data_IF_812197124430
#
_entry.id   IF_812197124430
#
_cell.length_a   1.000
_cell.length_b   1.000
_cell.length_c   1.000
_cell.angle_alpha   90.00
_cell.angle_beta   90.00
_cell.angle_gamma   90.00
#
_symmetry.space_group_name_H-M   'P 1'
#
loop_
_entity.id
_entity.type
_entity.pdbx_description
1 polymer ?
#
# COMPACT_ATOMS: atom_id res chain seq x y z
N UNK A 1 47.10 -4.62 13.66
CA UNK A 1 46.74 -5.16 14.70
C UNK A 1 45.25 -6.24 13.78
N UNK A 2 45.52 -7.86 14.50
CA UNK A 2 45.02 -9.05 13.93
C UNK A 2 43.45 -8.61 13.82
N UNK A 3 43.01 -7.62 14.30
CA UNK A 3 41.49 -7.50 14.48
C UNK A 3 41.04 -6.75 13.07
N UNK A 4 42.25 -5.92 12.93
CA UNK A 4 41.41 -5.07 11.71
C UNK A 4 41.92 -6.03 10.43
N UNK A 5 42.25 -7.33 10.51
CA UNK A 5 42.12 -8.35 8.91
C UNK A 5 40.37 -9.21 9.22
N UNK A 6 40.16 -9.22 10.39
CA UNK A 6 39.21 -10.25 10.27
C UNK A 6 37.84 -9.05 9.68
N UNK A 7 37.64 -7.81 9.88
CA UNK A 7 36.26 -6.71 9.30
C UNK A 7 37.03 -6.94 7.93
N UNK A 8 37.77 -6.47 7.11
CA UNK A 8 38.38 -6.35 6.00
C UNK A 8 37.53 -8.09 4.96
N UNK A 9 37.53 -8.78 5.83
CA UNK A 9 37.43 -10.19 5.08
C UNK A 9 35.76 -10.54 5.42
N UNK A 10 35.00 -9.84 6.41
CA UNK A 10 33.90 -9.86 6.84
C UNK A 10 33.51 -8.91 5.65
N UNK A 11 33.63 -7.79 5.84
CA UNK A 11 32.69 -7.15 4.78
C UNK A 11 32.89 -7.34 2.92
N UNK A 12 34.28 -7.74 2.62
CA UNK A 12 34.38 -8.73 1.01
C UNK A 12 33.21 -9.72 1.47
N UNK A 13 32.84 -10.77 2.30
CA UNK A 13 32.54 -11.60 1.91
C UNK A 13 30.94 -11.46 1.68
N UNK A 14 30.02 -10.46 2.95
CA UNK A 14 29.06 -9.74 3.13
C UNK A 14 28.65 -9.50 1.56
N UNK A 15 27.88 -10.30 0.97
CA UNK A 15 26.97 -9.72 0.06
C UNK A 15 25.60 -8.92 0.45
N UNK A 16 25.69 -7.61 0.01
CA UNK A 16 24.51 -6.59 0.10
C UNK A 16 23.28 -7.67 0.16
N UNK A 17 22.54 -7.54 1.47
CA UNK A 17 21.13 -8.69 1.27
C UNK A 17 19.89 -7.59 1.59
N UNK A 18 19.00 -7.39 0.72
CA UNK A 18 17.89 -6.35 0.48
C UNK A 18 16.71 -7.32 1.23
N UNK A 19 16.23 -6.66 2.13
CA UNK A 19 14.82 -7.56 2.00
C UNK A 19 13.47 -7.43 1.19
N UNK A 20 13.61 -5.85 0.18
CA UNK A 20 12.72 -5.90 -0.57
C UNK A 20 13.16 -6.09 -2.57
N UNK A 21 12.55 -6.51 -3.24
CA UNK A 21 12.82 -6.88 -4.59
C UNK A 21 11.53 -6.32 -5.35
N UNK A 22 12.31 -5.98 -6.29
CA UNK A 22 11.41 -5.56 -7.79
C UNK A 22 11.49 -5.65 -8.84
N UNK A 23 10.20 -6.48 -9.50
CA UNK A 23 10.33 -6.78 -10.90
C UNK A 23 9.28 -6.36 -11.73
N UNK A 24 9.69 -6.15 -13.42
CA UNK A 24 8.84 -5.27 -14.12
C UNK A 24 8.94 -6.12 -15.42
N UNK A 25 7.77 -6.24 -16.65
CA UNK A 25 7.68 -6.14 -17.53
C UNK A 25 8.07 -4.92 -18.80
N UNK A 26 9.55 -4.46 -19.42
CA UNK A 26 9.93 -3.48 -19.76
C UNK A 26 8.65 -3.12 -20.81
N UNK A 27 7.85 -3.65 -21.11
CA UNK A 27 6.60 -3.47 -22.24
C UNK A 27 5.33 -3.41 -21.83
N UNK A 28 5.48 -3.36 -20.58
CA UNK A 28 3.94 -3.48 -20.06
C UNK A 28 3.42 -4.62 -19.85
N UNK A 29 3.88 -6.10 -20.39
CA UNK A 29 3.15 -6.90 -20.81
C UNK A 29 3.05 -7.61 -19.38
N UNK A 30 1.60 -7.65 -18.80
CA UNK A 30 1.05 -8.80 -18.25
C UNK A 30 1.60 -9.95 -18.08
N UNK A 31 1.89 -10.77 -17.56
CA UNK A 31 2.09 -12.55 -17.12
C UNK A 31 2.27 -12.99 -15.83
N UNK A 32 1.63 -14.35 -15.47
CA UNK A 32 1.48 -14.75 -14.58
C UNK A 32 3.47 -15.30 -14.10
N UNK A 33 4.05 -15.25 -15.18
CA UNK A 33 5.45 -15.36 -14.94
C UNK A 33 5.88 -14.65 -14.29
N UNK A 34 5.55 -13.27 -14.00
CA UNK A 34 6.67 -12.36 -13.28
C UNK A 34 5.50 -12.45 -11.91
N UNK A 35 3.90 -13.21 -11.67
CA UNK A 35 3.86 -13.49 -10.05
C UNK A 35 4.82 -14.58 -9.83
N UNK A 36 4.97 -15.82 -10.82
CA UNK A 36 5.86 -16.51 -10.13
C UNK A 36 7.16 -16.55 -9.49
N UNK A 37 7.91 -15.39 -10.58
CA UNK A 37 9.11 -15.30 -10.36
C UNK A 37 9.26 -14.47 -9.14
N UNK A 38 8.38 -13.52 -8.91
CA UNK A 38 8.30 -12.53 -7.70
C UNK A 38 8.27 -13.32 -6.64
N UNK A 39 7.10 -14.81 -6.60
CA UNK A 39 7.25 -15.73 -5.18
C UNK A 39 9.00 -16.09 -4.98
N UNK A 40 9.41 -16.66 -6.35
CA UNK A 40 11.15 -17.04 -6.26
C UNK A 40 12.15 -16.11 -5.55
N UNK A 41 11.85 -15.19 -5.89
CA UNK A 41 12.32 -13.52 -5.49
C UNK A 41 12.51 -13.41 -4.03
N UNK A 42 11.15 -13.22 -3.47
CA UNK A 42 10.58 -13.47 -2.09
C UNK A 42 11.17 -14.92 -1.38
N UNK A 43 11.04 -16.15 -1.23
CA UNK A 43 11.48 -17.13 -1.36
C UNK A 43 12.80 -16.45 -1.31
N UNK A 44 13.92 -16.33 -1.92
CA UNK A 44 15.54 -15.96 -1.57
C UNK A 44 15.73 -15.02 -0.97
N UNK A 45 14.96 -14.30 -0.44
CA UNK A 45 15.22 -13.14 0.88
C UNK A 45 14.54 -13.83 2.48
N UNK A 46 14.47 -15.35 2.37
CA UNK A 46 13.72 -15.43 3.39
C UNK A 46 14.90 -15.42 4.60
N UNK A 47 15.98 -15.29 3.76
CA UNK A 47 17.26 -15.45 5.12
C UNK A 47 16.99 -13.66 6.03
N UNK A 48 16.13 -12.88 5.37
CA UNK A 48 16.29 -11.31 5.67
C UNK A 48 14.64 -10.87 6.58
N UNK A 49 14.14 -12.09 6.31
CA UNK A 49 12.84 -12.41 7.48
C UNK A 49 13.49 -12.94 8.63
N UNK A 50 12.13 -12.70 9.96
CA UNK A 50 12.46 -13.31 11.03
C UNK A 50 11.14 -14.01 11.62
N UNK A 51 11.19 -15.18 12.32
CA UNK A 51 9.88 -15.53 12.80
C UNK A 51 10.12 -15.32 14.49
N UNK A 52 8.83 -15.44 14.88
CA UNK A 52 8.63 -15.88 16.51
C UNK A 52 9.33 -17.06 16.89
N UNK A 53 8.61 -17.17 18.02
CA UNK A 53 9.29 -18.80 18.67
C UNK A 53 8.62 -20.01 18.20
N UNK A 54 7.29 -19.66 17.30
CA UNK A 54 6.99 -20.93 16.56
C UNK A 54 7.68 -20.18 14.97
N UNK A 55 8.45 -21.14 14.35
CA UNK A 55 8.76 -20.79 12.82
C UNK A 55 7.49 -20.72 11.83
N UNK A 56 6.49 -20.88 12.26
CA UNK A 56 5.07 -20.52 11.47
C UNK A 56 4.65 -19.24 12.02
N UNK A 57 5.03 -18.61 12.56
CA UNK A 57 5.03 -17.01 12.99
C UNK A 57 5.96 -15.98 12.25
N UNK A 58 5.51 -16.11 11.07
CA UNK A 58 6.35 -14.53 10.38
C UNK A 58 6.43 -13.46 11.11
N UNK A 59 7.38 -12.59 10.64
CA UNK A 59 7.24 -11.44 11.50
C UNK A 59 6.58 -10.46 10.31
N UNK A 60 6.84 -10.76 9.01
CA UNK A 60 5.92 -9.80 7.79
C UNK A 60 6.53 -10.24 6.75
N UNK A 61 5.63 -10.63 5.58
CA UNK A 61 5.84 -10.25 4.10
C UNK A 61 4.74 -10.48 3.19
N UNK A 62 4.64 -9.81 2.17
CA UNK A 62 4.14 -9.22 1.03
C UNK A 62 4.49 -9.33 -0.20
N UNK A 63 3.79 -9.11 -0.98
CA UNK A 63 3.62 -8.43 -2.47
C UNK A 63 2.70 -7.62 -3.07
N UNK A 64 3.18 -6.47 -3.65
CA UNK A 64 2.44 -5.48 -4.46
C UNK A 64 2.76 -6.36 -5.94
N UNK A 65 1.39 -6.41 -6.50
CA UNK A 65 1.19 -6.68 -7.78
C UNK A 65 0.45 -5.36 -8.82
N UNK A 66 0.90 -5.72 -10.67
CA UNK A 66 -0.07 -4.83 -10.89
C UNK A 66 -1.84 -5.45 -11.07
N UNK A 67 -2.37 -4.53 -11.53
CA UNK A 67 -3.73 -5.04 -11.32
C UNK A 67 -4.32 -6.09 -12.18
N UNK A 68 -4.61 -7.24 -11.90
CA UNK A 68 -4.59 -8.84 -12.58
C UNK A 68 -6.03 -8.69 -13.32
N UNK A 69 -5.97 -8.21 -14.05
CA UNK A 69 -7.78 -7.71 -14.71
C UNK A 69 -8.69 -8.88 -14.92
N UNK A 70 -7.33 -10.14 -15.88
CA UNK A 70 -8.05 -11.22 -16.42
C UNK A 70 -8.60 -11.96 -15.17
N UNK A 71 -8.07 -12.01 -13.94
CA UNK A 71 -8.57 -13.03 -13.07
C UNK A 71 -9.65 -12.53 -12.18
N UNK A 72 -10.04 -11.57 -12.07
CA UNK A 72 -10.59 -10.52 -11.20
C UNK A 72 -11.79 -10.61 -11.99
N UNK A 73 -12.07 -10.42 -13.91
CA UNK A 73 -13.22 -10.71 -14.23
C UNK A 73 -13.60 -11.96 -14.49
N UNK A 74 -12.76 -12.71 -14.30
CA UNK A 74 -13.13 -14.63 -14.32
C UNK A 74 -13.89 -14.77 -13.18
N UNK A 75 -13.18 -14.11 -11.80
CA UNK A 75 -13.63 -14.05 -10.55
C UNK A 75 -15.34 -13.78 -10.25
N UNK A 76 -15.27 -12.27 -10.87
CA UNK A 76 -16.29 -11.55 -10.83
C UNK A 76 -17.64 -12.30 -11.77
N UNK A 77 -17.31 -13.31 -12.83
CA UNK A 77 -18.05 -13.71 -13.49
C UNK A 77 -19.00 -15.15 -12.70
N UNK A 78 -17.70 -15.41 -12.05
CA UNK A 78 -18.36 -16.96 -11.08
C UNK A 78 -19.38 -16.65 -10.40
N UNK A 79 -18.79 -15.48 -9.47
CA UNK A 79 -19.69 -14.97 -7.98
C UNK A 79 -20.62 -13.71 -7.95
N UNK A 80 -20.71 -13.49 -9.21
CA UNK A 80 -21.56 -12.10 -8.77
C UNK A 80 -22.62 -11.29 -10.02
N UNK A 81 -23.56 -11.29 -10.42
CA UNK A 81 -24.38 -10.70 -11.26
C UNK A 81 -23.78 -9.66 -12.32
N UNK A 82 -22.76 -8.90 -12.13
CA UNK A 82 -22.06 -7.57 -13.10
C UNK A 82 -20.93 -7.55 -13.71
N UNK A 83 -20.65 -7.34 -14.56
CA UNK A 83 -19.23 -7.14 -15.49
C UNK A 83 -18.46 -5.66 -14.66
N UNK A 84 -17.17 -6.13 -14.47
CA UNK A 84 -16.49 -5.20 -14.46
C UNK A 84 -16.18 -4.16 -15.68
N UNK A 85 -16.00 -2.63 -15.67
CA UNK A 85 -15.83 -1.81 -16.68
C UNK A 85 -14.36 -1.99 -16.84
N UNK A 86 -14.00 -1.23 -18.02
CA UNK A 86 -13.03 -1.27 -18.45
C UNK A 86 -11.13 -1.12 -17.58
N UNK A 87 -9.95 -1.61 -17.41
CA UNK A 87 -9.15 -1.75 -16.93
C UNK A 87 -8.60 0.30 -16.47
N UNK A 88 -8.85 0.50 -15.63
CA UNK A 88 -8.44 1.81 -14.81
C UNK A 88 -9.53 2.24 -14.61
N UNK A 89 -11.18 1.56 -14.78
CA UNK A 89 -12.39 2.63 -14.69
C UNK A 89 -12.75 1.76 -13.39
N UNK A 90 -12.22 0.57 -12.96
CA UNK A 90 -12.78 0.01 -11.81
C UNK A 90 -11.45 -0.03 -10.65
N UNK A 91 -11.79 0.10 -9.19
CA UNK A 91 -11.05 -0.07 -7.97
C UNK A 91 -11.34 -1.55 -7.88
N UNK A 92 -10.25 -1.98 -7.53
CA UNK A 92 -9.80 -2.87 -6.45
C UNK A 92 -8.70 -2.96 -5.07
N UNK A 93 -8.65 -3.61 -4.01
CA UNK A 93 -7.70 -3.78 -3.47
C UNK A 93 -8.13 -4.80 -1.90
N UNK A 94 -7.04 -5.45 -1.25
CA UNK A 94 -7.00 -5.77 0.17
C UNK A 94 -7.73 -5.34 1.45
N UNK A 95 -8.76 -5.38 1.67
CA UNK A 95 -9.36 -4.76 2.81
C UNK A 95 -8.96 -5.75 4.34
N UNK A 96 -8.74 -5.75 5.37
CA UNK A 96 -8.56 -6.40 6.77
C UNK A 96 -9.65 -6.14 7.60
N UNK A 97 -10.30 -6.74 7.79
CA UNK A 97 -11.29 -6.90 9.02
C UNK A 97 -11.01 -7.60 10.02
N UNK A 98 -11.93 -7.73 11.12
CA UNK A 98 -12.08 -8.73 12.38
C UNK A 98 -12.77 -9.53 12.20
N UNK A 99 -12.17 -11.03 11.91
CA UNK A 99 -12.13 -12.22 11.45
C UNK A 99 -13.29 -13.18 12.35
N UNK A 100 -13.76 -12.74 13.54
CA UNK A 100 -14.25 -13.19 14.20
C UNK A 100 -15.65 -12.81 14.75
N UNK A 101 -15.78 -11.83 14.36
CA UNK A 101 -16.85 -10.40 14.61
C UNK A 101 -17.95 -10.24 13.02
N UNK A 102 -18.77 -11.01 13.08
CA UNK A 102 -19.51 -11.01 11.60
C UNK A 102 -20.29 -9.65 11.87
N UNK A 103 -20.57 -9.24 12.67
CA UNK A 103 -21.70 -7.92 13.17
C UNK A 103 -20.90 -6.71 12.89
N UNK A 104 -19.51 -7.02 13.48
CA UNK A 104 -18.45 -5.73 13.80
C UNK A 104 -18.43 -5.59 12.09
N UNK A 105 -17.90 -6.24 11.58
CA UNK A 105 -17.38 -6.60 9.96
C UNK A 105 -18.73 -6.20 9.16
N UNK A 106 -20.23 -6.58 9.36
CA UNK A 106 -20.63 -5.75 8.55
C UNK A 106 -21.13 -4.52 8.61
N UNK A 107 -21.09 -4.36 10.11
CA UNK A 107 -21.69 -2.32 10.33
C UNK A 107 -20.39 -1.58 9.77
N UNK A 108 -19.33 -2.39 9.47
CA UNK A 108 -17.80 -1.52 8.87
C UNK A 108 -18.01 -1.29 7.30
N UNK A 109 -18.40 -2.59 6.62
CA UNK A 109 -18.97 -2.68 5.55
C UNK A 109 -20.16 -1.54 4.83
N UNK A 110 -21.11 -1.16 5.79
CA UNK A 110 -22.27 -0.39 5.55
C UNK A 110 -21.54 1.42 5.58
N UNK A 111 -20.55 1.24 6.62
CA UNK A 111 -19.59 2.51 6.96
C UNK A 111 -19.33 3.11 5.82
N UNK A 112 -18.25 2.11 5.08
CA UNK A 112 -17.70 1.75 4.12
C UNK A 112 -17.96 2.63 2.79
N UNK A 113 -19.42 1.75 2.60
CA UNK A 113 -20.29 2.01 1.71
C UNK A 113 -20.74 3.21 1.35
N UNK A 114 -21.64 3.83 2.80
CA UNK A 114 -21.94 5.05 2.83
C UNK A 114 -21.24 6.34 2.57
N UNK A 115 -19.93 5.85 2.92
CA UNK A 115 -18.55 7.02 2.47
C UNK A 115 -18.41 6.95 1.31
N UNK A 116 -18.66 5.93 0.48
CA UNK A 116 -18.40 5.56 -1.11
C UNK A 116 -19.39 6.42 -2.05
N UNK A 117 -20.87 6.43 -1.56
CA UNK A 117 -21.85 6.44 -2.09
C UNK A 117 -21.69 7.97 -1.88
N UNK A 118 -21.45 8.84 -0.81
CA UNK A 118 -21.68 10.41 -0.52
C UNK A 118 -20.14 10.70 -1.35
N UNK A 119 -19.28 10.18 -1.81
CA UNK A 119 -18.28 10.50 -2.82
C UNK A 119 -18.16 10.23 -4.14
N UNK A 120 -19.86 9.86 -4.52
CA UNK A 120 -19.66 9.14 -5.83
C UNK A 120 -19.12 7.92 -6.51
N UNK A 121 -18.92 7.25 -5.77
CA UNK A 121 -18.22 5.84 -5.77
C UNK A 121 -19.23 5.39 -5.57
N UNK A 122 -19.19 3.72 -6.34
CA UNK A 122 -20.44 2.44 -6.57
C UNK A 122 -19.72 1.24 -5.79
N UNK A 123 -20.06 0.66 -4.66
CA UNK A 123 -19.55 -0.47 -4.70
C UNK A 123 -19.96 -1.57 -5.20
N UNK A 124 -19.92 -2.10 -6.09
CA UNK A 124 -20.17 -3.33 -6.79
C UNK A 124 -20.73 -5.02 -5.95
N UNK A 125 -19.43 -4.62 -5.34
CA UNK A 125 -19.46 -5.53 -4.19
C UNK A 125 -18.38 -6.31 -3.80
N UNK A 126 -18.66 -7.24 -3.24
CA UNK A 126 -16.97 -7.54 -1.87
C UNK A 126 -17.01 -9.51 -1.85
N UNK A 127 -15.75 -9.49 -2.69
CA UNK A 127 -15.25 -10.75 -2.59
C UNK A 127 -14.71 -11.33 -1.22
N UNK A 128 -14.38 -12.26 -1.08
CA UNK A 128 -13.74 -13.00 0.03
C UNK A 128 -12.44 -12.90 -0.45
N UNK A 129 -11.39 -13.07 0.08
CA UNK A 129 -10.10 -13.52 -0.71
C UNK A 129 -9.88 -15.13 -0.12
N UNK A 130 -9.86 -16.13 -0.90
CA UNK A 130 -9.28 -17.56 -0.27
C UNK A 130 -8.16 -17.34 0.03
N UNK A 131 -8.06 -18.25 1.27
CA UNK A 131 -6.91 -18.47 2.33
C UNK A 131 -6.52 -19.65 2.99
N UNK A 132 -5.62 -19.71 3.22
CA UNK A 132 -4.98 -21.29 3.80
C UNK A 132 -4.25 -20.89 5.40
N UNK A 133 -5.31 -20.61 6.20
CA UNK A 133 -4.68 -20.77 7.57
C UNK A 133 -4.15 -21.48 8.49
N UNK A 134 -4.10 -22.73 7.91
CA UNK A 134 -3.75 -23.77 8.71
C UNK A 134 -2.41 -23.89 8.75
N UNK A 135 -1.28 -23.02 7.58
CA UNK A 135 -0.03 -23.09 7.85
C UNK A 135 0.68 -21.62 8.52
N UNK A 136 -0.64 -21.15 8.76
CA UNK A 136 0.11 -20.00 10.42
C UNK A 136 -0.11 -20.74 11.71
N UNK A 137 1.26 -20.44 12.18
CA UNK A 137 1.37 -20.35 13.81
C UNK A 137 0.55 -19.43 14.67
N UNK A 138 0.50 -20.34 16.04
CA UNK A 138 -0.64 -19.70 16.89
C UNK A 138 -0.61 -18.04 16.82
N UNK A 139 0.96 -17.13 17.11
CA UNK A 139 0.49 -15.60 17.16
C UNK A 139 -0.19 -15.24 15.74
N UNK A 140 0.44 -15.50 14.80
CA UNK A 140 -0.11 -15.00 13.81
C UNK A 140 -1.79 -15.85 12.98
N UNK A 141 -1.79 -16.75 13.79
CA UNK A 141 -3.35 -17.03 13.50
C UNK A 141 -4.50 -16.56 14.72
N UNK A 142 -3.81 -16.41 15.53
CA UNK A 142 -4.91 -15.80 16.34
C UNK A 142 -5.02 -14.06 15.98
N UNK A 143 -4.35 -13.77 15.69
CA UNK A 143 -4.70 -12.32 14.85
C UNK A 143 -4.49 -12.26 13.74
N UNK A 144 -5.30 -13.06 12.45
CA UNK A 144 -5.45 -13.14 11.40
C UNK A 144 -6.73 -11.90 11.36
N UNK A 145 -6.84 -11.52 10.06
CA UNK A 145 -7.69 -10.75 9.31
C UNK A 145 -8.72 -11.87 8.42
N UNK A 146 -10.42 -11.39 8.45
CA UNK A 146 -11.00 -11.37 7.31
C UNK A 146 -10.50 -10.79 6.35
N UNK A 147 -10.21 -11.11 4.92
CA UNK A 147 -9.62 -10.19 3.78
C UNK A 147 -10.50 -10.53 2.76
N UNK A 148 -11.01 -8.97 2.56
CA UNK A 148 -12.14 -8.96 1.54
C UNK A 148 -11.63 -7.61 0.44
N UNK A 149 -12.06 -7.76 -0.60
CA UNK A 149 -11.78 -7.15 -1.96
C UNK A 149 -13.09 -6.23 -2.27
N UNK A 150 -12.95 -4.87 -2.42
CA UNK A 150 -14.30 -4.54 -3.05
C UNK A 150 -13.98 -4.31 -4.47
N UNK A 151 -15.07 -3.97 -5.56
CA UNK A 151 -15.30 -3.75 -6.56
C UNK A 151 -15.27 -2.00 -6.79
N UNK A 152 -14.89 -1.10 -6.57
CA UNK A 152 -15.49 0.12 -6.59
C UNK A 152 -15.68 1.01 -8.09
N UNK A 153 -16.62 1.50 -8.46
CA UNK A 153 -16.64 2.52 -9.61
C UNK A 153 -17.27 4.04 -9.23
N UNK A 154 -16.63 4.64 -10.07
CA UNK A 154 -17.45 6.27 -10.43
C UNK A 154 -18.48 5.86 -10.60
N UNK A 155 -19.53 5.79 -9.36
CA UNK A 155 -20.49 6.10 -9.57
C UNK A 155 -21.98 6.82 -10.42
N UNK A 156 -21.18 8.23 -10.11
CA UNK A 156 -21.96 9.34 -11.20
C UNK A 156 -21.90 9.41 -13.00
N UNK A 157 -20.14 8.50 -13.09
CA UNK A 157 -20.26 8.64 -14.93
C UNK A 157 -20.83 6.93 -15.49
N UNK A 158 -21.20 5.98 -14.53
CA UNK A 158 -22.14 4.86 -14.75
C UNK A 158 -23.31 5.33 -14.97
N UNK A 159 -23.71 6.27 -14.21
CA UNK A 159 -25.42 6.52 -14.29
C UNK A 159 -26.12 5.86 -12.95
N UNK A 160 -25.55 5.38 -12.36
CA UNK A 160 -25.73 5.06 -10.79
C UNK A 160 -26.10 5.81 -9.50
N UNK A 161 -25.86 7.05 -9.60
CA UNK A 161 -26.28 8.26 -8.90
C UNK A 161 -26.60 8.81 -9.31
N UNK A 162 -27.73 10.29 -8.69
CA UNK A 162 -28.85 11.02 -9.12
C UNK A 162 -27.63 12.31 -9.72
N UNK A 163 -26.45 12.12 -9.76
CA UNK A 163 -25.59 13.67 -10.19
C UNK A 163 -25.30 13.13 -11.56
N UNK A 164 -25.33 14.00 -12.65
CA UNK A 164 -24.75 13.89 -14.24
C UNK A 164 -23.25 14.16 -13.65
N UNK A 165 -22.52 13.46 -14.25
CA UNK A 165 -21.12 14.00 -14.39
C UNK A 165 -20.95 15.27 -15.50
N UNK A 166 -20.19 16.30 -15.22
CA UNK A 166 -20.48 17.73 -15.71
C UNK A 166 -19.49 17.62 -16.92
N UNK A 167 -18.42 16.48 -17.04
CA UNK A 167 -17.25 16.07 -18.15
C UNK A 167 -18.09 15.29 -18.88
N UNK A 168 -18.75 15.79 -20.31
CA UNK A 168 -18.52 15.14 -22.06
C UNK A 168 -18.75 14.02 -21.50
N UNK A 169 -19.05 13.22 -21.02
CA UNK A 169 -18.73 11.60 -21.26
C UNK A 169 -17.60 11.05 -21.20
N UNK A 170 -16.85 11.86 -20.51
CA UNK A 170 -15.65 10.63 -20.79
C UNK A 170 -15.00 10.82 -19.49
N UNK A 171 -15.09 9.24 -19.56
CA UNK A 171 -13.83 8.81 -17.63
C UNK A 171 -12.99 10.04 -17.19
N UNK A 172 -12.91 10.63 -16.12
CA UNK A 172 -12.28 10.99 -14.96
C UNK A 172 -11.22 10.15 -14.68
N UNK A 173 -9.95 9.96 -14.42
CA UNK A 173 -9.07 9.38 -13.85
C UNK A 173 -8.69 9.74 -12.54
N UNK A 174 -8.11 11.24 -12.85
CA UNK A 174 -7.95 11.97 -11.75
C UNK A 174 -9.01 12.01 -10.96
N UNK A 175 -10.26 12.42 -11.47
CA UNK A 175 -11.13 12.35 -9.77
C UNK A 175 -10.98 11.15 -9.34
N UNK A 176 -11.32 9.92 -9.96
CA UNK A 176 -11.78 8.69 -9.45
C UNK A 176 -10.36 8.60 -8.32
N UNK A 177 -8.65 8.06 -8.84
CA UNK A 177 -8.08 8.12 -7.97
C UNK A 177 -8.02 9.15 -6.48
N UNK A 178 -8.86 10.25 -6.82
CA UNK A 178 -8.67 11.24 -5.46
C UNK A 178 -9.92 10.82 -4.74
N UNK A 179 -10.85 10.42 -5.44
CA UNK A 179 -11.97 9.64 -4.30
C UNK A 179 -12.00 8.72 -3.72
N UNK A 180 -11.04 7.81 -4.57
CA UNK A 180 -10.88 6.72 -3.88
C UNK A 180 -9.64 7.19 -2.78
N UNK A 181 -8.45 7.66 -3.00
CA UNK A 181 -8.07 8.52 -1.23
C UNK A 181 -8.60 9.14 -0.12
N UNK A 182 -9.46 10.00 -0.66
CA UNK A 182 -10.38 10.69 0.02
C UNK A 182 -11.52 9.26 0.81
N UNK A 183 -12.10 8.35 0.19
CA UNK A 183 -12.54 7.34 0.83
C UNK A 183 -11.42 6.66 2.01
N UNK A 184 -10.60 6.13 1.65
CA UNK A 184 -9.98 4.93 2.04
C UNK A 184 -9.16 6.29 3.45
N UNK A 185 -9.23 7.33 3.34
CA UNK A 185 -8.85 8.16 4.50
C UNK A 185 -9.60 8.33 5.53
N UNK A 186 -11.46 8.81 5.05
CA UNK A 186 -12.22 8.85 5.95
C UNK A 186 -12.87 7.79 6.26
N UNK A 187 -12.95 6.40 5.66
CA UNK A 187 -13.30 4.79 6.11
C UNK A 187 -12.17 4.70 7.20
N UNK A 188 -11.07 4.84 7.11
CA UNK A 188 -10.18 4.39 8.12
C UNK A 188 -9.87 5.30 9.97
N UNK A 189 -10.15 6.58 9.26
CA UNK A 189 -10.42 7.65 10.34
C UNK A 189 -11.87 6.88 11.49
N UNK A 190 -12.95 6.86 10.64
CA UNK A 190 -14.18 6.49 11.01
C UNK A 190 -14.46 4.94 11.43
N UNK A 191 -13.41 4.66 11.03
CA UNK A 191 -13.95 2.87 11.71
C UNK A 191 -12.56 2.70 12.55
N UNK A 192 -11.46 3.20 12.17
CA UNK A 192 -10.19 3.34 13.04
C UNK A 192 -9.49 1.27 13.05
N UNK A 193 -8.16 1.54 13.22
CA UNK A 193 -7.22 0.34 13.07
C UNK A 193 -7.70 -0.56 14.59
N UNK A 194 -7.65 0.05 15.13
CA UNK A 194 -8.08 -0.40 16.44
C UNK A 194 -9.35 -1.46 16.48
N UNK A 195 -10.25 -1.11 15.80
CA UNK A 195 -11.15 -2.12 15.45
C UNK A 195 -10.98 -3.31 13.89
N UNK A 196 -9.89 -3.42 14.23
CA UNK A 196 -9.34 -4.09 12.86
C UNK A 196 -9.82 -4.31 11.90
N UNK A 197 -10.13 -2.69 10.98
CA UNK A 197 -10.08 -2.13 10.43
C UNK A 197 -8.98 -1.51 9.40
N UNK A 198 -8.43 -2.20 8.35
CA UNK A 198 -7.16 -2.20 7.52
C UNK A 198 -6.92 -2.05 6.07
N UNK A 199 -6.74 -0.84 5.24
CA UNK A 199 -7.25 -1.12 3.79
C UNK A 199 -5.40 -1.32 3.33
N UNK A 200 -5.30 -2.65 3.04
CA UNK A 200 -3.59 -2.99 2.72
C UNK A 200 -3.38 -1.75 1.17
N UNK A 201 -4.67 -1.96 0.57
CA UNK A 201 -4.46 -1.57 -0.91
C UNK A 201 -6.38 -0.87 -1.61
N UNK A 202 -6.12 0.30 -2.63
CA UNK A 202 -7.35 0.51 -3.11
C UNK A 202 -7.16 1.19 -3.98
N UNK A 203 -7.26 0.95 -5.14
CA UNK A 203 -6.63 1.03 -6.77
C UNK A 203 -6.90 0.68 -7.76
N UNK A 204 -6.94 1.37 -8.87
CA UNK A 204 -6.98 1.11 -9.76
C UNK A 204 -6.48 0.12 -10.77
N UNK A 205 -4.86 0.38 -10.29
CA UNK A 205 -3.80 0.23 -10.88
C UNK A 205 -3.00 -1.35 -10.32
N UNK A 206 -3.15 -1.60 -8.94
CA UNK A 206 -2.35 -1.96 -8.25
C UNK A 206 -3.09 -2.68 -7.11
N UNK A 207 -2.60 -3.72 -6.77
CA UNK A 207 -3.21 -5.02 -5.41
C UNK A 207 -1.81 -5.28 -4.58
N UNK A 208 -1.87 -5.02 -3.17
CA UNK A 208 -1.37 -5.68 -2.32
C UNK A 208 -1.15 -6.89 -1.45
N UNK A 209 -0.66 -7.83 -1.50
CA UNK A 209 -1.07 -8.84 -0.38
C UNK A 209 -0.25 -9.11 -0.06
N UNK A 210 -0.43 -8.92 1.47
CA UNK A 210 0.46 -9.19 2.91
C UNK A 210 0.10 -9.59 4.06
N UNK A 211 0.81 -9.87 4.81
CA UNK A 211 0.66 -9.79 6.22
C UNK A 211 1.82 -10.32 7.73
N UNK A 212 1.16 -11.39 8.59
CA UNK A 212 2.27 -11.45 9.67
C UNK A 212 2.73 -13.08 9.05
N UNK A 213 3.27 -12.94 8.42
CA UNK A 213 3.95 -14.26 7.84
C UNK A 213 5.45 -14.28 6.59
N UNK A 214 5.71 -15.43 6.85
CA UNK A 214 7.14 -15.52 6.45
C UNK A 214 7.29 -15.29 4.92
N UNK A 215 8.40 -15.02 3.79
CA UNK A 215 8.12 -15.09 2.36
C UNK A 215 7.29 -16.50 2.26
N UNK A 216 7.95 -17.71 2.71
CA UNK A 216 7.58 -18.90 1.78
C UNK A 216 5.88 -18.75 1.93
N UNK A 217 5.31 -18.43 3.06
CA UNK A 217 3.91 -18.58 3.31
C UNK A 217 3.00 -17.32 2.76
N UNK A 218 3.37 -16.34 1.93
CA UNK A 218 2.37 -15.06 1.27
C UNK A 218 1.92 -16.14 0.13
N UNK A 219 2.68 -16.66 -0.69
CA UNK A 219 1.95 -17.63 -1.45
C UNK A 219 0.92 -18.56 -1.43
N UNK A 220 1.53 -19.85 -0.20
CA UNK A 220 0.97 -20.26 0.20
C UNK A 220 -0.27 -20.24 1.17
N UNK A 221 -0.10 -18.58 1.63
CA UNK A 221 -1.54 -18.49 2.55
C UNK A 221 -2.42 -17.91 1.51
N UNK A 222 -2.24 -17.03 0.65
CA UNK A 222 -2.94 -16.66 -0.72
C UNK A 222 -3.08 -17.17 -1.94
N UNK A 223 -4.23 -18.02 -1.94
CA UNK A 223 -4.48 -18.66 -3.22
C UNK A 223 -4.57 -18.33 -4.40
N UNK A 224 -5.19 -17.12 -4.25
CA UNK A 224 -5.28 -16.21 -5.67
C UNK A 224 -3.81 -15.88 -6.44
N UNK A 225 -2.71 -15.85 -5.64
CA UNK A 225 -1.47 -15.70 -6.18
C UNK A 225 -0.86 -16.68 -7.27
N UNK A 226 -1.24 -18.23 -6.59
CA UNK A 226 -1.11 -19.58 -7.55
C UNK A 226 -2.25 -19.36 -8.67
N UNK A 227 -3.25 -19.00 -8.77
CA UNK A 227 -3.71 -19.02 -9.77
C UNK A 227 -3.18 -18.47 -11.44
N UNK A 228 -3.03 -19.70 -12.37
CA UNK A 228 -2.51 -19.27 -13.49
C UNK A 228 -2.96 -17.82 -13.80
N UNK A 229 -4.43 -17.49 -14.27
CA UNK A 229 -5.00 -16.37 -15.01
C UNK A 229 -4.28 -15.18 -13.71
N UNK A 230 -4.01 -15.30 -13.03
CA UNK A 230 -3.45 -14.24 -11.95
C UNK A 230 -2.24 -13.70 -13.26
N UNK A 231 -2.44 -12.33 -13.76
CA UNK A 231 -1.68 -11.85 -14.39
C UNK A 231 -0.92 -10.43 -14.13
N UNK A 232 0.77 -10.05 -14.05
CA UNK A 232 0.59 -8.56 -13.38
C UNK A 232 1.78 -8.08 -14.41
N UNK A 233 1.89 -7.15 -14.98
CA UNK A 233 2.98 -6.26 -15.47
C UNK A 233 4.21 -5.60 -14.50
N UNK A 234 4.19 -6.44 -13.33
CA UNK A 234 5.14 -5.62 -12.33
C UNK A 234 5.15 -6.83 -10.72
N UNK A 235 5.95 -6.85 -9.88
CA UNK A 235 5.49 -7.13 -8.64
C UNK A 235 6.65 -6.31 -8.13
N UNK A 236 6.25 -5.87 -6.77
CA UNK A 236 7.25 -5.15 -5.69
C UNK A 236 7.00 -6.78 -4.58
N UNK A 237 7.70 -7.30 -3.74
CA UNK A 237 8.33 -8.30 -2.84
C UNK A 237 9.14 -7.38 -1.36
N UNK A 238 8.29 -7.88 -0.87
CA UNK A 238 9.12 -7.86 1.01
C UNK A 238 8.93 -8.59 1.81
N UNK A 239 9.94 -9.14 2.42
CA UNK A 239 10.73 -10.00 3.29
C UNK A 239 10.49 -9.43 4.57
N UNK A 240 9.79 -8.52 5.08
CA UNK A 240 9.65 -7.87 6.66
C UNK A 240 8.43 -6.54 6.70
N UNK A 241 8.29 -6.49 8.51
CA UNK A 241 7.76 -5.51 8.76
C UNK A 241 8.18 -4.20 8.73
N UNK A 242 7.43 -3.27 9.39
CA UNK A 242 7.69 -1.68 9.54
C UNK A 242 9.02 -1.98 10.79
N UNK A 243 10.05 -1.17 10.74
CA UNK A 243 11.48 -1.86 11.76
C UNK A 243 10.83 -0.69 12.88
N UNK A 244 11.17 -0.87 14.16
CA UNK A 244 11.01 -0.08 15.31
C UNK A 244 9.44 -0.27 16.33
N UNK A 245 8.33 -1.33 15.78
CA UNK A 245 7.40 -1.91 15.52
C UNK A 245 7.09 -3.28 16.19
N UNK A 246 6.06 -4.00 16.67
CA UNK A 246 5.58 -5.23 16.79
C UNK A 246 5.23 -5.39 15.49
N UNK A 247 5.55 -6.81 15.49
CA UNK A 247 4.77 -7.72 14.26
C UNK A 247 3.28 -7.78 14.11
N UNK A 248 2.36 -6.90 13.03
CA UNK A 248 1.07 -7.47 13.20
C UNK A 248 1.31 -7.21 11.43
N UNK A 249 -0.26 -7.90 11.14
CA UNK A 249 -0.68 -7.58 9.91
C UNK A 249 -0.98 -6.28 8.74
N UNK A 250 -1.09 -5.46 9.34
CA UNK A 250 -1.17 -4.27 8.89
C UNK A 250 0.61 -3.40 8.54
N UNK A 251 1.35 -3.66 9.23
CA UNK A 251 2.43 -3.34 9.44
C UNK A 251 3.54 -3.95 8.87
N UNK A 252 3.22 -4.91 8.21
CA UNK A 252 3.98 -5.37 6.72
C UNK A 252 3.87 -4.85 5.54
N UNK A 253 5.15 -4.86 4.98
CA UNK A 253 5.26 -4.48 3.43
C UNK A 253 5.06 -5.47 2.39
N UNK A 254 4.98 -4.71 1.45
CA UNK A 254 4.48 -3.62 0.67
C UNK A 254 3.63 -2.90 1.33
N UNK A 255 3.56 -1.64 2.05
CA UNK A 255 3.04 -0.32 1.69
C UNK A 255 2.07 -0.27 0.71
N UNK A 256 1.15 0.96 1.09
CA UNK A 256 0.53 1.39 -0.73
C UNK A 256 1.19 1.79 -1.55
N UNK A 257 2.14 2.45 -1.09
CA UNK A 257 2.48 3.85 -2.16
C UNK A 257 4.33 3.07 -2.37
N UNK A 258 5.01 2.17 -1.08
CA UNK A 258 6.12 2.08 -0.88
C UNK A 258 6.56 0.53 -0.35
N UNK A 259 7.93 0.66 -0.25
CA UNK A 259 8.66 -0.74 -0.12
C UNK A 259 9.88 -0.22 0.59
N UNK A 260 10.78 -0.19 1.87
CA UNK A 260 12.13 0.00 1.49
C UNK A 260 12.38 -0.66 2.66
N UNK A 261 13.82 -0.99 3.21
CA UNK A 261 14.43 -1.39 3.53
C UNK A 261 15.58 -0.86 4.74
N UNK A 262 15.21 0.75 4.76
CA UNK A 262 15.97 1.49 5.29
C UNK A 262 15.25 1.42 6.61
N UNK A 263 15.89 2.38 7.71
CA UNK A 263 15.55 2.62 8.83
C UNK A 263 15.30 4.06 8.52
N UNK A 264 13.81 4.36 9.85
CA UNK A 264 13.90 5.81 9.73
C UNK A 264 14.28 6.03 11.48
N UNK A 265 15.73 6.69 11.67
CA UNK A 265 15.69 7.03 13.04
C UNK A 265 15.04 8.17 14.09
N UNK A 266 14.48 9.73 12.72
CA UNK A 266 14.07 10.11 13.97
C UNK A 266 12.90 10.62 12.84
N UNK A 267 11.69 10.39 13.08
CA UNK A 267 10.26 10.90 12.84
C UNK A 267 9.30 11.60 13.44
N UNK A 268 9.51 12.08 14.77
CA UNK A 268 8.69 12.51 15.82
C UNK A 268 8.86 13.74 15.21
N UNK A 269 9.64 14.97 15.00
CA UNK A 269 9.58 16.33 14.65
C UNK A 269 8.84 16.28 13.48
N UNK A 270 9.03 15.21 12.62
CA UNK A 270 8.58 15.29 11.00
C UNK A 270 6.90 15.39 11.38
N UNK A 271 6.58 14.07 12.13
CA UNK A 271 4.94 13.75 12.54
C UNK A 271 4.33 14.99 12.69
N UNK A 272 5.22 16.11 14.22
CA UNK A 272 4.92 17.27 14.62
C UNK A 272 4.44 18.12 13.67
N UNK A 273 5.50 18.53 12.63
CA UNK A 273 5.60 19.66 11.59
C UNK A 273 4.24 19.44 10.70
N UNK A 274 4.05 18.02 10.44
CA UNK A 274 2.74 17.57 9.65
C UNK A 274 1.66 18.14 10.07
N UNK A 275 1.46 17.33 11.22
CA UNK A 275 0.25 17.88 12.16
C UNK A 275 -0.15 19.72 12.28
N UNK A 276 1.20 20.48 12.51
CA UNK A 276 1.00 21.57 12.59
C UNK A 276 0.75 21.79 11.46
N UNK A 277 1.07 21.55 10.24
CA UNK A 277 0.98 22.22 8.79
C UNK A 277 -0.98 22.15 8.25
N UNK A 278 -1.11 20.79 9.11
CA UNK A 278 -2.83 20.62 8.71
C UNK A 278 -3.56 21.66 9.05
N UNK A 279 -3.38 22.83 10.09
CA UNK A 279 -4.42 23.82 10.35
C UNK A 279 -4.06 24.53 8.65
N UNK A 280 -2.69 24.77 7.99
CA UNK A 280 -2.41 25.67 7.52
C UNK A 280 -2.81 25.20 5.71
N UNK A 281 -3.11 24.09 5.58
CA UNK A 281 -3.11 23.17 3.94
C UNK A 281 -4.31 23.95 3.67
N UNK A 282 -3.98 23.94 2.03
CA UNK A 282 -4.57 24.59 0.78
C UNK A 282 -4.60 23.65 0.06
N UNK A 283 -5.65 22.85 -0.87
CA UNK A 283 -5.43 22.39 -1.41
C UNK A 283 -6.78 22.92 -2.67
N UNK A 284 -6.68 23.20 -3.97
CA UNK A 284 -7.71 23.67 -4.76
C UNK A 284 -8.18 21.48 -5.45
N UNK A 285 -7.37 21.30 -5.31
CA UNK A 285 -8.11 19.46 -5.57
C UNK A 285 -8.96 18.91 -4.93
N UNK A 286 -8.95 19.11 -3.45
CA UNK A 286 -9.68 18.53 -2.45
C UNK A 286 -10.54 19.20 -2.09
N UNK A 287 -10.70 20.83 -1.96
CA UNK A 287 -11.88 21.69 -1.88
C UNK A 287 -12.10 21.14 -0.61
N UNK A 288 -13.13 21.05 -0.16
CA UNK A 288 -14.10 20.90 1.32
C UNK A 288 -13.71 19.54 1.44
N UNK A 289 -12.95 18.54 0.55
CA UNK A 289 -13.39 17.04 1.18
C UNK A 289 -11.87 17.32 1.62
N UNK A 290 -10.94 18.27 1.91
CA UNK A 290 -9.42 18.26 2.73
C UNK A 290 -9.64 18.12 3.99
N UNK A 291 -10.63 18.60 4.74
CA UNK A 291 -11.14 18.05 6.24
C UNK A 291 -11.01 16.76 6.47
N UNK A 292 -11.45 16.00 5.67
CA UNK A 292 -11.63 14.14 5.67
C UNK A 292 -10.43 13.49 5.75
N UNK A 293 -9.21 13.89 5.10
CA UNK A 293 -8.18 13.88 5.26
C UNK A 293 -7.15 13.83 6.48
N UNK A 294 -7.73 14.71 7.27
CA UNK A 294 -7.12 14.81 8.51
C UNK A 294 -7.23 13.93 9.93
N UNK A 295 -6.41 13.34 10.98
CA UNK A 295 -5.05 13.44 10.48
C UNK A 295 -4.50 13.20 9.52
N UNK A 296 -3.07 13.78 8.49
CA UNK A 296 -2.83 12.84 7.21
C UNK A 296 -1.53 11.83 7.92
N UNK A 297 -1.30 11.81 8.93
CA UNK A 297 -0.37 10.69 9.28
C UNK A 297 -1.50 10.49 10.30
N UNK A 298 -1.72 8.69 9.93
CA UNK A 298 -2.77 8.05 10.59
C UNK A 298 -2.49 7.60 11.97
N UNK A 299 -2.99 7.82 13.18
CA UNK A 299 -2.57 7.09 14.41
C UNK A 299 -2.33 5.82 14.44
N UNK A 300 -1.53 5.21 15.43
CA UNK A 300 -1.45 4.12 15.67
C UNK A 300 -0.38 3.46 14.47
N UNK A 301 0.03 3.92 13.29
CA UNK A 301 0.64 3.56 12.38
C UNK A 301 2.07 3.41 12.70
N UNK A 302 2.97 2.94 11.75
CA UNK A 302 4.38 2.75 11.78
C UNK A 302 4.80 4.08 11.18
N UNK A 303 6.48 4.08 11.36
CA UNK A 303 7.21 5.12 10.94
C UNK A 303 7.00 5.38 9.37
N UNK A 304 7.19 3.76 8.79
CA UNK A 304 6.63 3.76 7.45
C UNK A 304 5.82 4.14 6.82
N UNK A 305 4.47 4.01 7.57
CA UNK A 305 3.23 3.68 7.37
C UNK A 305 3.14 5.43 7.29
N UNK A 306 3.42 6.12 8.09
CA UNK A 306 3.90 7.72 7.96
C UNK A 306 4.32 8.44 7.17
N UNK A 307 5.96 8.23 6.20
CA UNK A 307 6.25 8.02 5.44
C UNK A 307 5.19 7.80 3.90
N UNK A 308 4.19 6.25 4.17
CA UNK A 308 3.24 6.35 2.97
C UNK A 308 2.40 7.44 2.85
N UNK A 309 1.96 7.59 3.97
CA UNK A 309 0.34 8.76 4.05
C UNK A 309 0.92 9.97 3.38
N UNK A 310 2.40 10.18 3.62
CA UNK A 310 2.23 11.89 3.16
C UNK A 310 2.96 11.74 1.39
N UNK A 311 3.67 10.48 1.24
CA UNK A 311 4.11 10.48 -0.30
C UNK A 311 2.43 10.23 -1.13
N UNK A 312 1.49 9.62 -0.62
CA UNK A 312 0.24 9.68 -0.97
C UNK A 312 -0.22 10.91 -1.76
N UNK A 313 -0.38 11.57 -0.63
CA UNK A 313 -0.84 12.91 -0.27
C UNK A 313 -0.13 13.83 -1.21
N UNK A 314 1.39 13.90 -1.29
CA UNK A 314 1.76 14.77 -2.53
C UNK A 314 1.44 14.21 -3.77
N UNK A 315 1.71 12.61 -4.18
CA UNK A 315 0.99 12.73 -5.46
C UNK A 315 -0.14 12.74 -5.88
N UNK A 316 -1.32 12.24 -5.08
CA UNK A 316 -2.76 12.39 -5.27
C UNK A 316 -3.23 13.70 -5.47
N UNK A 317 -2.16 14.51 -4.68
CA UNK A 317 -2.77 15.94 -4.83
C UNK A 317 -2.22 16.69 -5.85
N UNK A 318 -1.18 15.91 -7.00
CA UNK A 318 -1.00 16.25 -8.02
C UNK A 318 0.09 17.62 -8.24
N UNK A 319 0.44 17.85 -7.30
CA UNK A 319 1.31 19.22 -7.04
C UNK A 319 2.74 18.65 -7.28
N UNK A 320 3.12 17.20 -7.22
CA UNK A 320 4.41 16.53 -7.69
C UNK A 320 4.38 15.42 -8.16
N UNK A 321 5.37 14.95 -8.72
CA UNK A 321 5.80 13.70 -8.93
C UNK A 321 6.14 12.84 -8.56
N UNK A 322 5.94 11.38 -8.64
CA UNK A 322 6.03 10.46 -7.66
C UNK A 322 7.56 10.04 -7.22
N UNK A 323 8.32 10.69 -8.07
CA UNK A 323 9.56 11.01 -8.23
C UNK A 323 10.44 12.33 -7.60
N UNK A 324 9.43 13.29 -8.15
CA UNK A 324 9.70 14.27 -7.47
C UNK A 324 9.11 14.59 -5.50
N UNK A 325 8.59 13.79 -5.42
CA UNK A 325 7.93 13.37 -3.89
C UNK A 325 8.93 12.72 -3.17
N UNK A 326 9.65 11.55 -3.65
CA UNK A 326 10.44 10.54 -3.56
C UNK A 326 11.97 11.88 -2.87
N UNK A 327 12.62 12.73 -4.04
CA UNK A 327 13.32 13.48 -3.86
C UNK A 327 12.78 14.19 -3.00
N UNK A 328 12.46 14.50 -2.27
CA UNK A 328 12.03 15.68 -1.06
C UNK A 328 12.08 14.92 0.01
N UNK A 329 11.27 13.60 0.42
CA UNK A 329 11.16 13.30 1.23
C UNK A 329 12.46 12.32 1.88
N UNK A 330 13.22 11.86 0.65
CA UNK A 330 14.48 11.69 0.78
C UNK A 330 15.56 11.84 0.13
N UNK A 331 16.33 12.85 0.71
CA UNK A 331 16.70 14.01 -0.10
C UNK A 331 18.30 13.20 -0.39
N UNK A 332 19.18 13.07 -0.96
CA UNK A 332 20.76 12.79 -1.27
C UNK A 332 21.38 13.37 -0.44
N UNK A 333 22.60 13.25 -0.02
CA UNK A 333 23.78 14.37 0.59
C UNK A 333 23.81 15.41 -0.42
N UNK A 334 23.37 16.77 -0.45
CA UNK A 334 23.83 17.52 -1.71
C UNK A 334 24.41 18.88 -0.77
N UNK A 335 24.75 18.95 0.20
CA UNK A 335 25.37 19.75 0.64
C UNK A 335 26.46 19.59 0.56
N UNK A 336 27.96 20.02 0.47
CA UNK A 336 29.18 20.32 -0.02
C UNK A 336 29.85 19.01 -0.74
N UNK A 337 28.88 18.64 -1.83
CA UNK A 337 29.36 17.42 -2.70
C UNK A 337 29.37 18.18 -4.24
N UNK A 338 29.84 17.99 -5.25
CA UNK A 338 29.69 18.47 -6.80
C UNK A 338 28.79 18.02 -7.03
N UNK A 339 27.19 18.62 -6.45
CA UNK A 339 25.71 18.40 -7.32
C UNK A 339 25.46 19.25 -8.37
N UNK A 340 24.82 18.89 -8.94
CA UNK A 340 23.71 19.57 -10.39
C UNK A 340 23.43 21.11 -10.01
N UNK A 341 23.49 22.04 -10.42
CA UNK A 341 22.94 23.03 -9.71
C UNK A 341 21.88 23.42 -9.81
N UNK A 342 21.21 22.51 -10.94
CA UNK A 342 19.51 22.75 -11.26
C UNK A 342 19.05 21.84 -10.02
N UNK A 343 19.46 20.75 -9.46
CA UNK A 343 18.86 19.71 -8.73
C UNK A 343 19.49 20.32 -7.44
N UNK A 344 21.07 21.13 -6.82
CA UNK A 344 21.08 21.88 -5.89
C UNK A 344 20.02 22.83 -5.49
N UNK A 345 19.40 23.33 -6.25
CA UNK A 345 18.69 24.45 -6.32
C UNK A 345 17.27 23.67 -6.07
N UNK A 346 16.66 23.01 -6.41
CA UNK A 346 15.80 21.98 -6.16
C UNK A 346 15.48 21.75 -4.67
N UNK A 347 16.73 20.97 -4.24
CA UNK A 347 16.80 20.35 -2.76
C UNK A 347 16.99 21.80 -1.57
N UNK A 348 17.60 22.95 -2.13
CA UNK A 348 17.30 24.06 -1.24
C UNK A 348 15.93 24.74 -1.23
N UNK A 349 15.21 25.00 -2.53
CA UNK A 349 13.55 25.12 -1.94
C UNK A 349 12.76 24.69 -1.22
N UNK A 350 13.19 22.69 -1.39
CA UNK A 350 12.60 22.02 -0.64
C UNK A 350 12.99 22.15 0.81
N UNK A 351 14.36 22.28 1.06
CA UNK A 351 14.69 22.35 2.41
C UNK A 351 13.96 23.68 3.24
N UNK A 352 13.27 24.77 1.94
CA UNK A 352 12.76 25.57 2.75
C UNK A 352 11.33 25.08 3.01
N UNK A 353 10.66 24.45 2.66
CA UNK A 353 9.20 24.08 2.30
C UNK A 353 8.90 22.77 2.84
N UNK A 354 9.50 21.76 2.93
CA UNK A 354 9.14 20.67 3.25
C UNK A 354 10.03 20.31 4.81
N UNK A 355 9.36 19.26 5.51
CA UNK A 355 9.18 18.73 6.67
C UNK A 355 9.89 17.71 6.77
N UNK A 356 10.58 16.82 5.99
CA UNK A 356 11.47 16.00 5.79
C UNK A 356 12.86 16.32 5.31
N UNK A 357 13.50 16.69 6.39
CA UNK A 357 15.00 16.63 6.10
C UNK A 357 15.23 15.77 7.13
N UNK A 358 16.15 14.87 6.91
CA UNK A 358 16.73 13.68 7.50
C UNK A 358 17.72 14.16 8.48
#
# INVERSE_FOLDING_TARGET
PLWSRGLGDVYKRQKDACGVGFMCHMKGKASHKIVSEARLLLCNMTHRGATGADARDGDGAGVMTGMPDAFLRREVSIDFDFELPPVGEYACGNLFFHSRDDQARAEHIQIFEKISDKLGLRVLGWREVPVDSSILGPASRSRKPKTLQPFIVLGDYYGWTSKKSENNGAFDEALFDRQLYVLRKHATHRIGLSNWFYICSLSPSNIVYKGQLSPVQVYNYYHDLNNSSYSAHFALVHSRFSTNTFPSWDRAQPLRWSAHNGEINTIRGNKNWMHAREGSLRSEVFGDELDLLYPIIENGGSDSAGFDNVLELLVVNKVLTLPQAIMIMVPEAWKGTETDPAKAAFYKWAACCLLYTS
#
